data_IF_335193376470
#
_entry.id   IF_335193376470
#
_cell.length_a   1.000
_cell.length_b   1.000
_cell.length_c   1.000
_cell.angle_alpha   90.00
_cell.angle_beta   90.00
_cell.angle_gamma   90.00
#
_symmetry.space_group_name_H-M   'P 1'
#
loop_
_entity.id
_entity.type
_entity.pdbx_description
1 polymer ?
#
# COMPACT_ATOMS: atom_id res chain seq x y z
N UNK A 1 4.64 -23.38 11.82
CA UNK A 1 3.77 -22.51 10.95
C UNK A 1 4.21 -20.92 10.81
N UNK A 2 4.60 -20.47 9.30
CA UNK A 2 5.07 -18.93 9.44
C UNK A 2 4.02 -18.19 8.48
N UNK A 3 2.84 -17.64 9.65
CA UNK A 3 1.30 -17.12 9.54
C UNK A 3 1.44 -15.59 9.29
N UNK A 4 1.18 -15.09 7.90
CA UNK A 4 0.99 -13.69 7.80
C UNK A 4 -0.18 -13.65 7.89
N UNK A 5 -1.04 -12.51 8.53
CA UNK A 5 -2.10 -12.09 8.18
C UNK A 5 -2.04 -10.20 7.90
N UNK A 6 -2.40 -9.72 7.06
CA UNK A 6 -2.58 -8.40 6.99
C UNK A 6 -4.37 -8.03 6.39
N UNK A 7 -4.79 -6.65 6.78
CA UNK A 7 -5.88 -6.23 6.86
C UNK A 7 -6.13 -4.63 7.24
N UNK A 8 -7.44 -4.82 6.99
CA UNK A 8 -7.75 -2.93 7.50
C UNK A 8 -8.56 -3.44 8.80
N UNK A 9 -9.53 -2.45 9.75
CA UNK A 9 -10.72 -2.74 10.45
C UNK A 9 -11.42 -3.66 9.81
N UNK A 10 -12.31 -3.32 8.82
CA UNK A 10 -13.33 -3.99 7.54
C UNK A 10 -12.71 -5.42 7.49
N UNK A 11 -11.57 -5.62 7.02
CA UNK A 11 -11.42 -6.90 6.57
C UNK A 11 -10.05 -7.39 6.47
N UNK A 12 -9.70 -8.28 5.85
CA UNK A 12 -8.24 -9.26 5.44
C UNK A 12 -8.38 -8.44 3.90
N UNK A 13 -7.18 -8.03 3.33
CA UNK A 13 -6.61 -7.68 2.19
C UNK A 13 -5.58 -8.59 1.75
N UNK A 14 -4.83 -9.30 2.50
CA UNK A 14 -3.87 -10.21 2.33
C UNK A 14 -3.77 -11.92 3.27
N UNK A 15 -3.04 -12.82 3.04
CA UNK A 15 -2.38 -13.98 3.99
C UNK A 15 -1.89 -14.91 3.12
N UNK A 16 -0.74 -14.91 3.76
CA UNK A 16 0.44 -16.06 3.23
C UNK A 16 0.57 -17.03 4.68
N UNK A 17 0.60 -18.32 4.43
CA UNK A 17 0.71 -19.52 5.16
C UNK A 17 1.94 -20.22 4.48
N UNK A 18 3.02 -20.61 5.30
CA UNK A 18 3.92 -21.50 5.14
C UNK A 18 3.94 -22.46 6.15
N UNK A 19 3.29 -23.69 5.79
CA UNK A 19 2.98 -24.53 6.17
C UNK A 19 4.06 -25.63 6.24
N UNK A 20 4.91 -26.27 7.18
CA UNK A 20 6.34 -27.00 7.16
C UNK A 20 5.88 -28.18 7.90
N UNK A 21 4.58 -28.38 8.42
CA UNK A 21 3.93 -29.55 9.05
C UNK A 21 2.93 -30.40 8.32
N UNK A 22 3.12 -31.30 8.46
CA UNK A 22 1.04 -31.84 8.10
C UNK A 22 0.24 -32.01 9.38
N UNK A 23 -1.10 -31.39 9.14
CA UNK A 23 -1.92 -31.20 9.94
C UNK A 23 -2.18 -30.58 10.69
N UNK A 24 -2.24 -28.97 10.39
CA UNK A 24 -2.94 -28.49 10.86
C UNK A 24 -4.97 -28.32 9.84
N UNK A 25 -5.22 -28.29 11.33
CA UNK A 25 -6.64 -28.51 11.13
C UNK A 25 -7.48 -27.01 10.89
N UNK A 26 -8.66 -27.36 10.37
CA UNK A 26 -9.67 -25.18 10.45
C UNK A 26 -9.78 -24.88 11.39
N UNK A 27 -9.94 -25.70 12.62
CA UNK A 27 -9.93 -25.02 13.95
C UNK A 27 -8.51 -24.15 14.61
N UNK A 28 -7.53 -24.88 14.08
CA UNK A 28 -6.08 -24.01 14.37
C UNK A 28 -5.81 -22.92 13.38
N UNK A 29 -6.19 -22.76 12.43
CA UNK A 29 -6.43 -22.05 11.66
C UNK A 29 -7.96 -20.88 12.22
N UNK A 30 -8.62 -21.06 12.19
CA UNK A 30 -9.98 -20.23 13.31
C UNK A 30 -9.06 -19.43 13.94
N UNK A 31 -8.44 -19.66 15.13
CA UNK A 31 -8.18 -19.21 16.27
C UNK A 31 -6.36 -18.43 15.78
N UNK A 32 -5.96 -18.70 14.91
CA UNK A 32 -4.83 -17.89 14.44
C UNK A 32 -5.68 -17.13 13.82
N UNK A 33 -6.54 -16.61 12.97
CA UNK A 33 -6.91 -15.64 12.07
C UNK A 33 -7.70 -14.62 13.39
N UNK A 34 -8.54 -15.31 14.46
CA UNK A 34 -9.02 -14.90 15.74
C UNK A 34 -8.08 -14.25 16.31
N UNK A 35 -6.66 -14.76 16.86
CA UNK A 35 -5.56 -13.72 17.22
C UNK A 35 -4.61 -12.94 16.46
N UNK A 36 -4.97 -12.88 15.03
CA UNK A 36 -4.30 -12.22 13.99
C UNK A 36 -5.16 -10.74 13.84
N UNK A 37 -6.91 -11.04 13.82
CA UNK A 37 -7.39 -10.12 14.06
C UNK A 37 -7.37 -9.08 15.36
N UNK A 38 -6.90 -9.33 16.56
CA UNK A 38 -6.82 -8.55 17.79
C UNK A 38 -5.62 -7.72 17.41
N UNK A 39 -4.83 -8.46 17.41
CA UNK A 39 -2.92 -8.37 17.08
C UNK A 39 -3.32 -6.54 15.66
N UNK A 40 -3.69 -6.76 14.94
CA UNK A 40 -3.97 -5.90 14.01
C UNK A 40 -4.32 -4.97 14.62
N UNK A 41 -5.55 -5.25 15.22
CA UNK A 41 -5.93 -4.09 15.33
C UNK A 41 -5.49 -2.95 16.82
N UNK A 42 -4.88 -3.69 17.59
CA UNK A 42 -3.87 -2.98 18.24
C UNK A 42 -2.89 -2.19 17.59
N UNK A 43 -2.03 -2.71 15.98
CA UNK A 43 -1.44 -2.12 15.67
C UNK A 43 -2.24 -1.42 14.89
N UNK A 44 -3.46 -0.67 14.44
CA UNK A 44 -3.89 0.23 13.90
C UNK A 44 -4.08 0.94 14.99
N UNK A 45 -4.60 0.68 15.97
CA UNK A 45 -4.73 1.58 16.82
C UNK A 45 -3.32 2.88 17.32
N UNK A 46 -2.05 2.07 17.54
CA UNK A 46 -0.74 2.68 17.75
C UNK A 46 -0.41 3.56 16.22
N UNK A 47 -1.08 3.01 15.16
CA UNK A 47 -0.25 4.12 14.44
C UNK A 47 -1.54 4.87 13.76
N UNK A 48 -2.61 4.79 14.06
CA UNK A 48 -4.01 6.26 13.81
C UNK A 48 -3.77 6.82 14.84
N UNK A 49 -3.11 6.31 16.15
CA UNK A 49 -2.86 7.51 17.44
C UNK A 49 -1.72 7.87 16.95
N UNK A 50 -1.07 7.75 15.89
CA UNK A 50 0.37 8.55 14.98
C UNK A 50 -0.24 9.55 14.08
N UNK A 51 -0.92 8.87 13.03
CA UNK A 51 -1.33 9.41 11.83
C UNK A 51 -2.62 8.74 11.72
N UNK A 52 -3.89 9.38 11.79
CA UNK A 52 -5.44 9.01 11.65
C UNK A 52 -5.54 9.59 10.21
N UNK A 53 -5.20 9.44 9.31
CA UNK A 53 -5.23 10.22 8.07
C UNK A 53 -4.37 10.60 6.73
N UNK A 54 -4.22 10.41 5.42
CA UNK A 54 -3.29 10.74 4.90
C UNK A 54 -2.88 12.38 5.19
N UNK A 55 -1.77 12.85 4.56
CA UNK A 55 -1.58 13.97 4.38
C UNK A 55 -2.74 15.02 3.55
N UNK A 56 -3.49 16.26 3.25
CA UNK A 56 -3.67 17.07 2.63
C UNK A 56 -3.19 17.49 1.58
N UNK A 57 -1.91 17.73 1.72
CA UNK A 57 -1.31 17.79 0.89
C UNK A 57 0.46 17.20 0.51
N UNK A 58 1.10 17.14 -0.68
CA UNK A 58 1.79 16.49 -1.09
C UNK A 58 3.37 16.98 -0.29
N UNK A 59 4.18 16.10 -0.15
CA UNK A 59 5.49 17.01 0.56
C UNK A 59 6.09 17.89 -0.67
N UNK A 60 6.52 19.14 0.53
CA UNK A 60 7.53 19.92 -0.58
C UNK A 60 8.57 19.08 -1.94
N UNK A 61 8.96 18.75 -1.53
CA UNK A 61 9.82 17.38 -2.28
C UNK A 61 9.44 16.34 -2.65
N UNK A 62 8.10 16.44 -2.66
CA UNK A 62 7.27 15.10 -3.64
C UNK A 62 7.36 15.61 -5.31
N UNK A 63 7.85 15.40 -6.51
CA UNK A 63 7.63 15.87 -7.63
C UNK A 63 6.15 16.47 -7.54
N UNK A 64 6.36 16.97 -8.72
CA UNK A 64 4.94 18.03 -9.16
C UNK A 64 5.10 18.34 -10.91
N UNK A 65 4.05 17.79 -11.62
CA UNK A 65 3.96 17.57 -12.90
C UNK A 65 3.21 19.53 -12.68
N UNK A 66 4.14 20.37 -13.92
CA UNK A 66 3.94 21.63 -14.05
C UNK A 66 3.34 21.56 -15.44
N UNK A 67 2.11 21.89 -16.06
CA UNK A 67 1.38 22.03 -16.88
C UNK A 67 1.91 23.24 -17.85
N UNK A 68 2.70 23.36 -19.27
CA UNK A 68 3.04 24.48 -19.83
C UNK A 68 2.46 24.12 -21.04
N UNK A 69 1.78 25.35 -22.19
CA UNK A 69 1.07 25.03 -22.80
C UNK A 69 1.92 26.01 -23.97
N UNK A 70 1.67 25.66 -25.26
CA UNK A 70 3.20 25.63 -25.92
C UNK A 70 2.23 25.92 -27.41
N UNK A 71 2.74 26.87 -28.70
CA UNK A 71 2.28 26.95 -29.66
C UNK A 71 2.56 25.81 -30.59
N UNK A 72 1.64 25.53 -31.31
CA UNK A 72 1.41 24.63 -31.89
C UNK A 72 2.88 24.25 -33.21
N UNK A 73 3.53 25.35 -33.58
CA UNK A 73 4.57 25.70 -34.33
C UNK A 73 6.03 25.72 -33.21
N UNK A 74 5.70 25.32 -32.17
CA UNK A 74 7.35 25.01 -31.37
C UNK A 74 7.16 23.89 -30.66
N UNK A 75 6.05 23.06 -30.84
CA UNK A 75 6.27 21.21 -30.76
C UNK A 75 6.87 20.71 -31.26
N UNK A 76 7.51 20.99 -32.23
CA UNK A 76 8.73 20.08 -33.30
C UNK A 76 10.22 20.59 -32.65
N UNK A 77 10.07 21.85 -32.03
CA UNK A 77 11.26 22.24 -31.63
C UNK A 77 11.27 21.91 -29.99
N UNK A 78 10.41 21.70 -29.33
CA UNK A 78 10.24 21.36 -28.36
C UNK A 78 10.97 19.41 -27.93
N UNK A 79 10.21 18.77 -29.28
CA UNK A 79 10.78 17.53 -29.21
C UNK A 79 11.78 16.91 -29.86
N UNK A 80 12.32 17.66 -30.67
CA UNK A 80 13.81 17.48 -31.61
C UNK A 80 12.89 16.36 -32.52
N UNK A 81 14.43 16.00 -33.02
CA UNK A 81 14.31 14.88 -34.32
C UNK A 81 13.86 13.45 -33.33
N UNK A 82 12.84 13.24 -33.53
CA UNK A 82 12.71 11.54 -32.48
C UNK A 82 12.69 11.59 -31.57
N UNK A 83 12.08 12.79 -31.11
CA UNK A 83 12.68 12.76 -29.37
C UNK A 83 13.54 12.50 -28.69
N UNK A 84 14.50 13.33 -29.27
CA UNK A 84 16.20 13.44 -29.07
C UNK A 84 15.96 14.48 -27.09
N UNK A 85 14.77 15.13 -27.65
CA UNK A 85 14.87 16.07 -26.44
C UNK A 85 14.06 16.51 -25.38
#
# INVERSE_FOLDING_TARGET
MDFKVAGTREGITALQMDIKIAGITAEILAEALAQAKRARFEILDVIEATISEPRPDLAPSAPKIDSIKIDIDKIKIVIGKGGET
#
